data_IF_285938179583
#
_entry.id   IF_285938179583
#
_cell.length_a   1.000
_cell.length_b   1.000
_cell.length_c   1.000
_cell.angle_alpha   90.00
_cell.angle_beta   90.00
_cell.angle_gamma   90.00
#
_symmetry.space_group_name_H-M   'P 1'
#
loop_
_entity.id
_entity.type
_entity.pdbx_description
1 polymer ?
#
# COMPACT_ATOMS: atom_id res chain seq x y z
N UNK A 1 -16.02 -4.32 -13.44
CA UNK A 1 -15.89 -5.57 -13.27
C UNK A 1 -17.39 -5.83 -12.49
N UNK A 2 -18.11 -6.58 -13.12
CA UNK A 2 -19.22 -7.15 -12.40
C UNK A 2 -19.36 -8.38 -11.56
N UNK A 3 -18.49 -7.79 -10.34
CA UNK A 3 -17.81 -8.47 -9.20
C UNK A 3 -19.18 -8.60 -8.24
N UNK A 4 -19.13 -10.12 -7.61
CA UNK A 4 -19.73 -10.18 -6.77
C UNK A 4 -19.86 -9.48 -5.18
N UNK A 5 -20.87 -9.46 -4.87
CA UNK A 5 -20.99 -8.96 -3.15
C UNK A 5 -19.79 -9.02 -2.27
N UNK A 6 -19.67 -9.95 -2.07
CA UNK A 6 -18.38 -10.67 -1.40
C UNK A 6 -17.11 -9.96 -1.44
N UNK A 7 -17.01 -10.32 -3.31
CA UNK A 7 -15.56 -9.86 -3.18
C UNK A 7 -15.69 -8.54 -3.05
N UNK A 8 -16.35 -7.36 -3.32
CA UNK A 8 -16.86 -6.30 -3.57
C UNK A 8 -16.31 -5.60 -1.77
N UNK A 9 -17.17 -6.58 -1.15
CA UNK A 9 -16.58 -6.47 0.36
C UNK A 9 -15.67 -6.42 1.27
N UNK A 10 -15.02 -7.73 0.60
CA UNK A 10 -13.80 -8.11 0.83
C UNK A 10 -12.55 -6.83 0.25
N UNK A 11 -12.64 -6.73 -0.76
CA UNK A 11 -12.10 -5.51 -0.96
C UNK A 11 -11.90 -3.79 -0.31
N UNK A 12 -13.88 -3.96 0.04
CA UNK A 12 -13.71 -2.42 0.89
C UNK A 12 -13.09 -2.63 2.12
N UNK A 13 -13.09 -3.43 3.01
CA UNK A 13 -13.02 -4.36 4.07
C UNK A 13 -11.45 -4.82 4.60
N UNK A 14 -10.45 -4.60 3.60
CA UNK A 14 -9.02 -5.71 3.65
C UNK A 14 -8.19 -4.52 4.70
N UNK A 15 -8.73 -3.39 4.58
CA UNK A 15 -8.28 -2.36 5.42
C UNK A 15 -8.15 -2.68 7.01
N UNK A 16 -7.16 -1.60 7.93
CA UNK A 16 -7.33 -2.25 9.03
C UNK A 16 -8.84 -1.39 10.25
N UNK A 17 -9.25 -0.68 9.29
CA UNK A 17 -10.75 -0.18 9.40
C UNK A 17 -11.77 -0.78 8.67
N UNK A 18 -12.23 -1.13 9.41
CA UNK A 18 -13.48 -2.55 8.95
C UNK A 18 -13.37 -3.78 9.24
N UNK A 19 -14.90 -4.74 8.79
CA UNK A 19 -14.45 -5.85 9.09
C UNK A 19 -15.33 -6.73 7.48
N UNK A 20 -15.10 -7.50 7.17
CA UNK A 20 -15.46 -7.80 5.89
C UNK A 20 -16.50 -9.21 6.52
N UNK A 21 -17.82 -9.08 5.90
CA UNK A 21 -18.96 -9.78 5.84
C UNK A 21 -17.92 -11.73 6.02
N UNK A 22 -17.60 -11.93 5.60
CA UNK A 22 -16.93 -13.33 5.07
C UNK A 22 -15.82 -13.72 6.07
N UNK A 23 -15.23 -15.16 6.25
CA UNK A 23 -13.80 -15.16 6.78
C UNK A 23 -12.87 -15.37 5.63
N UNK A 24 -13.01 -15.26 4.54
CA UNK A 24 -12.32 -15.05 3.69
C UNK A 24 -11.66 -13.92 2.93
N UNK A 25 -12.47 -12.73 3.35
CA UNK A 25 -12.68 -10.93 3.35
C UNK A 25 -11.49 -11.05 4.82
N UNK A 26 -12.21 -11.61 5.57
CA UNK A 26 -11.02 -11.31 7.47
C UNK A 26 -9.47 -11.82 7.19
N UNK A 27 -9.48 -12.94 6.50
CA UNK A 27 -8.00 -13.44 6.32
C UNK A 27 -7.57 -12.55 5.28
N UNK A 28 -7.23 -12.10 4.22
CA UNK A 28 -6.79 -11.55 3.62
C UNK A 28 -6.65 -10.39 4.04
N UNK A 29 -7.05 -9.16 4.94
CA UNK A 29 -7.02 -8.57 6.04
C UNK A 29 -5.64 -8.80 6.51
N UNK A 30 -5.37 -10.00 6.73
CA UNK A 30 -3.65 -10.23 7.78
C UNK A 30 -2.78 -10.73 6.90
N UNK A 31 -3.36 -11.74 5.84
CA UNK A 31 -2.37 -12.43 4.48
C UNK A 31 -1.66 -10.57 3.89
N UNK A 32 -2.58 -9.52 3.80
CA UNK A 32 -1.42 -8.56 2.95
C UNK A 32 -0.82 -7.60 3.86
N UNK A 33 -0.97 -7.78 5.68
CA UNK A 33 -0.26 -7.05 6.33
C UNK A 33 1.06 -7.97 6.86
N UNK A 34 0.78 -9.23 6.81
CA UNK A 34 2.19 -10.17 6.99
C UNK A 34 3.25 -10.03 5.79
N UNK A 35 2.73 -10.07 4.88
CA UNK A 35 3.14 -9.62 3.45
C UNK A 35 4.10 -8.93 3.28
N UNK A 36 3.12 -7.50 3.59
CA UNK A 36 3.68 -5.84 3.73
C UNK A 36 4.94 -5.79 5.02
N UNK A 37 4.46 -5.78 6.15
CA UNK A 37 5.04 -6.06 6.54
C UNK A 37 6.70 -6.81 6.46
N UNK A 38 6.87 -8.35 6.29
CA UNK A 38 7.94 -8.93 5.77
C UNK A 38 8.63 -8.41 4.89
N UNK A 39 7.98 -7.97 3.48
CA UNK A 39 9.03 -7.51 2.73
C UNK A 39 9.53 -6.39 2.63
N UNK A 40 8.82 -5.19 3.59
CA UNK A 40 9.48 -4.17 3.50
C UNK A 40 10.42 -4.21 5.05
N UNK A 41 10.49 -5.49 5.73
CA UNK A 41 11.83 -6.07 6.90
C UNK A 41 12.58 -6.20 5.85
N UNK A 42 13.00 -6.92 4.24
CA UNK A 42 13.68 -7.55 3.69
C UNK A 42 13.87 -6.17 2.67
N UNK A 43 13.29 -5.41 2.29
CA UNK A 43 13.94 -4.69 1.44
C UNK A 43 14.75 -3.64 2.51
N UNK A 44 14.35 -2.82 3.46
CA UNK A 44 15.26 -2.60 4.38
C UNK A 44 16.20 -2.75 4.55
N UNK A 45 16.41 -4.41 5.15
CA UNK A 45 17.97 -4.96 4.97
C UNK A 45 18.97 -5.08 3.81
N UNK A 46 17.69 -4.90 2.50
CA UNK A 46 18.72 -4.83 1.43
C UNK A 46 19.12 -3.45 1.31
N UNK A 47 17.73 -2.94 1.67
CA UNK A 47 18.93 -1.12 1.39
C UNK A 47 19.54 -0.73 2.32
N UNK A 48 20.21 -1.85 3.15
CA UNK A 48 21.45 -1.14 4.11
C UNK A 48 20.63 0.14 5.26
N UNK A 49 19.35 -0.10 5.56
CA UNK A 49 18.62 1.05 6.24
C UNK A 49 18.79 -0.19 7.83
N UNK A 50 18.18 -0.83 8.16
CA UNK A 50 18.55 -1.65 9.14
C UNK A 50 18.71 -3.12 8.92
N UNK A 51 19.37 -3.71 10.04
CA UNK A 51 20.00 -5.03 10.33
C UNK A 51 18.88 -6.19 11.25
N UNK A 52 18.80 -7.45 10.67
CA UNK A 52 18.18 -7.89 11.37
C UNK A 52 18.20 -8.39 12.93
N UNK A 53 19.68 -8.27 13.27
CA UNK A 53 20.25 -8.32 14.69
C UNK A 53 19.53 -7.36 15.21
N UNK A 54 19.17 -5.93 14.50
CA UNK A 54 18.63 -4.84 15.08
C UNK A 54 17.15 -4.70 15.62
N UNK A 55 16.37 -5.27 14.79
CA UNK A 55 15.14 -5.94 15.15
C UNK A 55 15.01 -6.27 16.92
N UNK A 56 13.64 -5.42 17.24
CA UNK A 56 13.55 -5.37 18.30
C UNK A 56 13.11 -6.83 19.18
N UNK A 57 14.23 -7.33 19.99
CA UNK A 57 13.80 -8.93 20.94
C UNK A 57 12.64 -8.96 21.14
N UNK A 58 12.29 -8.64 21.57
CA UNK A 58 10.55 -8.12 22.37
C UNK A 58 9.71 -8.69 21.10
N UNK A 59 9.69 -8.39 20.23
CA UNK A 59 9.01 -9.16 19.02
C UNK A 59 9.56 -10.61 17.81
N UNK A 60 11.14 -10.26 17.94
CA UNK A 60 11.68 -11.15 17.27
C UNK A 60 11.90 -12.30 18.00
N UNK A 61 11.38 -12.47 19.30
CA UNK A 61 11.89 -13.40 20.49
C UNK A 61 10.21 -14.58 20.37
N UNK A 62 9.29 -13.70 20.14
CA UNK A 62 7.95 -14.37 19.62
C UNK A 62 8.00 -14.61 18.19
N UNK A 63 8.42 -13.80 17.24
CA UNK A 63 7.74 -14.26 15.56
C UNK A 63 9.07 -15.13 15.31
N UNK A 64 10.33 -14.42 15.37
CA UNK A 64 11.29 -15.40 14.77
C UNK A 64 12.78 -14.40 14.29
N UNK A 65 13.72 -14.96 14.09
CA UNK A 65 14.70 -14.19 13.93
C UNK A 65 15.12 -14.32 12.42
N UNK A 66 14.14 -14.72 11.71
CA UNK A 66 14.45 -14.98 10.44
C UNK A 66 13.00 -14.18 9.75
N UNK A 67 12.81 -14.32 8.28
CA UNK A 67 11.94 -13.62 7.11
C UNK A 67 11.15 -15.09 7.76
N UNK A 68 11.71 -16.61 7.11
CA UNK A 68 11.24 -17.75 7.42
C UNK A 68 10.46 -18.08 8.81
N UNK A 69 11.04 -17.73 9.76
CA UNK A 69 10.60 -18.22 11.00
C UNK A 69 9.33 -17.45 11.46
N UNK A 70 9.61 -16.05 11.09
CA UNK A 70 8.06 -15.29 11.17
C UNK A 70 7.17 -15.11 10.54
N UNK A 71 7.01 -15.26 9.22
CA UNK A 71 5.80 -16.22 8.20
C UNK A 71 5.34 -17.40 8.70
N UNK A 72 6.38 -18.25 9.14
CA UNK A 72 5.67 -19.58 9.96
C UNK A 72 5.16 -19.78 11.04
N UNK A 73 5.68 -18.64 12.29
CA UNK A 73 4.82 -18.11 13.42
C UNK A 73 3.73 -17.68 12.89
N UNK A 74 3.30 -16.46 12.28
CA UNK A 74 2.09 -15.62 11.94
C UNK A 74 0.96 -17.01 11.48
N UNK A 75 0.89 -17.67 10.69
CA UNK A 75 0.51 -17.99 9.62
C UNK A 75 0.29 -19.36 10.37
N UNK A 76 0.92 -19.98 11.19
CA UNK A 76 0.38 -21.70 11.78
C UNK A 76 -0.19 -20.80 12.99
N UNK A 77 0.04 -19.63 13.68
CA UNK A 77 -0.60 -18.90 14.66
C UNK A 77 -2.35 -18.72 14.53
N UNK A 78 -2.56 -18.30 13.15
CA UNK A 78 -3.84 -18.14 12.66
C UNK A 78 -4.31 -18.72 12.57
N UNK A 79 -3.96 -20.10 12.17
CA UNK A 79 -4.41 -21.08 11.30
C UNK A 79 -5.03 -22.15 12.59
N UNK A 80 -3.95 -21.81 13.30
CA UNK A 80 -4.70 -22.50 14.80
C UNK A 80 -5.52 -22.17 15.73
N UNK A 81 -5.68 -20.67 16.14
CA UNK A 81 -6.73 -19.51 16.93
C UNK A 81 -7.65 -19.19 16.04
N UNK A 82 -7.69 -19.23 14.59
CA UNK A 82 -8.90 -19.29 14.08
C UNK A 82 -9.69 -20.79 13.78
N UNK A 83 -9.30 -21.76 13.81
CA UNK A 83 -9.50 -23.44 13.75
C UNK A 83 -10.97 -23.51 14.88
N UNK A 84 -12.47 -23.61 13.78
CA UNK A 84 -13.04 -24.13 14.50
C UNK A 84 -14.01 -22.67 15.05
N UNK A 85 -13.50 -21.86 15.16
CA UNK A 85 -14.14 -20.56 15.16
C UNK A 85 -14.64 -19.52 14.21
N UNK A 86 -15.85 -18.58 14.65
CA UNK A 86 -17.03 -17.68 13.45
C UNK A 86 -15.86 -16.99 13.13
N UNK A 87 -14.67 -16.99 13.22
CA UNK A 87 -13.96 -15.44 13.04
C UNK A 87 -12.22 -15.95 12.79
N UNK A 88 -11.39 -14.65 12.39
CA UNK A 88 -9.81 -15.03 12.23
C UNK A 88 -9.39 -13.97 13.17
N UNK A 89 -8.02 -14.34 14.09
CA UNK A 89 -7.75 -14.25 15.26
C UNK A 89 -6.18 -14.41 15.10
N UNK A 90 -5.68 -13.89 15.88
CA UNK A 90 -3.83 -14.60 16.72
C UNK A 90 -4.25 -14.72 18.06
N UNK A 91 -3.36 -15.03 18.63
CA UNK A 91 -3.55 -14.85 20.17
C UNK A 91 -2.61 -13.99 20.25
N UNK A 92 -2.58 -13.62 21.68
CA UNK A 92 -2.21 -12.47 21.85
C UNK A 92 -1.15 -11.90 21.66
N UNK A 93 0.01 -13.04 22.62
CA UNK A 93 1.39 -12.77 22.29
C UNK A 93 1.80 -12.27 20.48
N UNK A 94 1.30 -13.04 19.88
CA UNK A 94 1.54 -12.65 18.22
C UNK A 94 1.33 -11.55 17.76
N UNK A 95 -0.08 -11.10 18.07
CA UNK A 95 -1.00 -9.96 18.06
C UNK A 95 -0.11 -8.91 18.83
N UNK A 96 0.11 -8.62 19.79
CA UNK A 96 0.88 -7.75 20.32
C UNK A 96 2.51 -8.00 19.41
N UNK A 97 3.57 -8.89 19.67
CA UNK A 97 4.72 -8.80 18.15
C UNK A 97 4.12 -8.45 16.85
N UNK A 98 3.43 -8.77 16.11
CA UNK A 98 3.05 -7.93 15.19
C UNK A 98 2.68 -7.05 14.91
N UNK A 99 1.83 -6.26 16.27
CA UNK A 99 1.35 -4.98 15.94
C UNK A 99 2.62 -3.95 16.43
N UNK A 100 3.47 -4.91 17.41
CA UNK A 100 4.95 -4.06 18.01
C UNK A 100 5.75 -4.09 16.63
N UNK A 101 6.29 -4.85 15.92
CA UNK A 101 6.87 -4.85 14.60
C UNK A 101 6.67 -4.19 13.98
N UNK A 102 4.94 -3.46 13.31
CA UNK A 102 4.60 -2.91 12.62
C UNK A 102 4.87 -1.32 13.01
N UNK A 103 4.80 -1.21 14.14
CA UNK A 103 5.17 0.32 14.89
C UNK A 103 6.77 0.82 14.77
N UNK A 104 7.56 -0.22 14.64
CA UNK A 104 8.67 -0.36 14.74
C UNK A 104 9.57 0.13 13.36
N UNK A 105 8.58 -0.34 12.21
CA UNK A 105 8.99 -0.77 11.19
C UNK A 105 8.91 0.76 10.46
N UNK A 106 7.23 1.66 10.99
CA UNK A 106 6.68 2.73 10.88
C UNK A 106 7.83 3.76 11.42
N UNK A 107 8.42 3.93 12.39
CA UNK A 107 9.01 4.56 12.72
C UNK A 107 10.45 4.96 12.25
N UNK A 108 10.93 3.90 12.02
CA UNK A 108 12.50 3.83 12.07
C UNK A 108 12.74 3.27 10.44
N UNK A 109 12.07 2.51 9.74
CA UNK A 109 11.95 2.86 8.07
C UNK A 109 10.97 3.52 7.64
N UNK A 110 10.32 3.84 7.73
CA UNK A 110 9.25 4.90 7.02
C UNK A 110 9.47 6.30 7.04
N UNK A 111 10.04 6.70 8.49
CA UNK A 111 10.11 8.60 8.93
C UNK A 111 11.82 8.70 8.37
N UNK A 112 12.32 7.66 8.11
CA UNK A 112 13.77 7.78 7.73
C UNK A 112 14.21 8.83 6.34
N UNK A 113 14.84 10.00 6.82
CA UNK A 113 14.55 11.12 5.90
C UNK A 113 15.24 11.34 4.19
N UNK A 114 15.52 9.96 4.04
CA UNK A 114 15.97 9.68 2.57
C UNK A 114 14.72 9.33 2.09
N UNK A 115 13.73 8.48 2.33
CA UNK A 115 12.71 8.43 1.70
C UNK A 115 11.77 9.61 1.93
N UNK A 116 11.73 10.49 2.94
CA UNK A 116 11.14 12.10 2.28
C UNK A 116 11.33 12.89 1.55
N UNK A 117 12.35 12.34 1.13
CA UNK A 117 13.09 13.22 0.03
C UNK A 117 12.29 13.00 -1.52
N UNK A 118 12.54 11.48 -1.68
CA UNK A 118 11.63 10.86 -2.61
C UNK A 118 10.17 11.32 -2.89
N UNK A 119 9.52 11.16 -1.62
CA UNK A 119 8.28 11.34 -1.31
C UNK A 119 7.65 12.88 -2.21
N UNK A 120 8.11 13.99 -1.40
CA UNK A 120 8.31 14.97 -1.64
C UNK A 120 7.92 15.12 -3.37
N UNK A 121 9.32 14.72 -4.01
CA UNK A 121 8.91 14.59 -5.34
C UNK A 121 7.80 13.92 -6.08
N UNK A 122 7.34 12.97 -5.79
CA UNK A 122 6.38 12.33 -5.97
C UNK A 122 5.15 12.90 -5.83
N UNK A 123 4.88 13.69 -4.31
CA UNK A 123 3.90 14.38 -4.26
C UNK A 123 3.67 15.99 -5.06
N UNK A 124 4.68 16.06 -5.50
CA UNK A 124 5.01 17.20 -6.31
C UNK A 124 4.56 16.75 -7.90
N UNK A 125 5.33 15.70 -8.21
CA UNK A 125 4.58 15.33 -9.75
C UNK A 125 3.59 15.08 -9.84
N UNK A 126 2.87 14.07 -9.17
CA UNK A 126 0.73 14.25 -8.98
C UNK A 126 0.48 15.62 -8.93
N UNK A 127 0.89 16.60 -8.14
CA UNK A 127 0.33 18.01 -8.18
C UNK A 127 0.48 18.18 -9.08
N UNK A 128 1.68 18.48 -9.67
CA UNK A 128 1.66 19.21 -10.82
C UNK A 128 0.71 19.00 -11.88
N UNK A 129 0.88 17.18 -12.22
CA UNK A 129 -0.37 16.62 -13.31
C UNK A 129 -1.21 16.82 -13.26
N UNK A 130 -2.26 17.14 -11.95
CA UNK A 130 -3.44 17.30 -11.49
C UNK A 130 -3.44 18.74 -12.24
N UNK A 131 -3.25 19.74 -11.83
CA UNK A 131 -3.02 21.37 -12.25
C UNK A 131 -2.93 21.46 -13.79
N UNK A 132 -2.21 20.50 -13.98
CA UNK A 132 -2.46 20.78 -15.48
C UNK A 132 -3.24 19.91 -16.12
N UNK A 133 -3.82 19.03 -15.82
CA UNK A 133 -4.46 18.08 -16.67
C UNK A 133 -6.31 18.89 -15.93
N UNK A 134 -6.36 19.97 -15.05
CA UNK A 134 -7.52 20.69 -14.54
C UNK A 134 -7.24 21.79 -15.72
N UNK A 135 -5.93 22.69 -15.83
CA UNK A 135 -5.89 23.23 -17.02
C UNK A 135 -6.43 23.24 -18.59
N UNK A 136 -6.01 21.97 -18.87
CA UNK A 136 -6.16 21.30 -20.42
C UNK A 136 -6.64 20.05 -20.44
N UNK A 137 -8.23 19.81 -19.33
CA UNK A 137 -8.81 18.37 -19.93
C UNK A 137 -8.68 18.16 -21.31
N UNK A 138 -8.28 18.54 -22.92
CA UNK A 138 -8.48 18.05 -23.71
C UNK A 138 -7.07 17.12 -24.21
N UNK A 139 -6.42 17.22 -23.07
CA UNK A 139 -4.86 16.17 -22.80
C UNK A 139 -5.85 15.09 -22.58
N UNK A 140 -7.00 14.78 -21.61
CA UNK A 140 -6.97 13.64 -20.74
C UNK A 140 -7.48 12.41 -22.24
N UNK A 141 -7.07 11.22 -21.84
CA UNK A 141 -7.70 10.07 -23.04
C UNK A 141 -9.51 10.32 -23.15
N UNK A 142 -10.10 10.30 -24.16
CA UNK A 142 -11.48 10.05 -24.46
C UNK A 142 -12.32 9.43 -23.76
N UNK A 143 -11.81 8.41 -23.03
CA UNK A 143 -12.83 7.70 -22.35
C UNK A 143 -13.18 8.21 -20.69
N UNK A 144 -11.87 9.32 -20.45
CA UNK A 144 -11.58 9.93 -19.05
C UNK A 144 -12.90 11.52 -19.59
N UNK A 145 -12.53 11.80 -20.23
CA UNK A 145 -13.08 13.01 -20.93
C UNK A 145 -14.60 12.79 -21.37
N UNK A 146 -14.95 11.45 -21.84
CA UNK A 146 -16.72 11.32 -21.88
C UNK A 146 -17.19 10.75 -20.58
N UNK A 147 -16.87 10.71 -19.39
CA UNK A 147 -16.83 10.10 -18.44
C UNK A 147 -17.00 11.46 -17.62
N UNK A 148 -16.53 12.42 -17.50
CA UNK A 148 -17.19 14.04 -17.54
C UNK A 148 -18.73 14.47 -17.91
N UNK A 149 -18.95 14.16 -18.80
CA UNK A 149 -20.45 14.10 -19.27
C UNK A 149 -21.55 13.60 -18.49
N UNK A 150 -21.35 12.48 -17.59
CA UNK A 150 -21.97 11.56 -17.40
C UNK A 150 -22.87 12.47 -15.93
N UNK A 151 -24.09 11.65 -15.80
CA UNK A 151 -24.69 12.71 -14.54
C UNK A 151 -23.69 12.30 -12.91
N UNK A 152 -23.81 13.01 -12.41
CA UNK A 152 -22.80 13.37 -11.44
C UNK A 152 -21.27 12.77 -11.17
N UNK A 153 -20.41 13.09 -12.31
CA UNK A 153 -18.96 12.87 -12.54
C UNK A 153 -18.35 14.57 -12.13
N UNK A 154 -18.05 14.92 -12.21
CA UNK A 154 -16.83 15.96 -12.20
C UNK A 154 -15.43 15.89 -12.86
N UNK A 155 -15.22 17.31 -13.28
CA UNK A 155 -13.84 17.29 -14.15
C UNK A 155 -12.59 16.57 -13.02
N UNK A 156 -12.50 16.97 -11.69
CA UNK A 156 -11.70 16.77 -10.86
C UNK A 156 -11.63 14.74 -10.88
N UNK A 157 -12.84 14.69 -10.62
CA UNK A 157 -12.79 13.24 -10.99
C UNK A 157 -11.85 12.43 -11.67
N UNK A 158 -12.73 12.58 -13.07
CA UNK A 158 -11.74 12.05 -14.11
C UNK A 158 -10.71 12.28 -13.83
N UNK A 159 -9.96 13.46 -13.96
CA UNK A 159 -8.57 13.85 -13.65
C UNK A 159 -7.86 12.81 -12.61
N UNK A 160 -8.70 12.38 -11.46
CA UNK A 160 -7.84 11.75 -10.32
C UNK A 160 -8.46 10.62 -10.74
N UNK A 161 -9.15 9.97 -11.58
CA UNK A 161 -8.82 8.39 -11.90
C UNK A 161 -8.30 8.51 -13.03
N UNK A 162 -7.72 9.07 -13.97
CA UNK A 162 -6.69 9.61 -15.22
C UNK A 162 -5.30 9.07 -14.58
N UNK A 163 -5.32 9.68 -13.41
CA UNK A 163 -3.79 10.20 -12.70
C UNK A 163 -3.24 8.86 -11.69
N UNK A 164 -4.62 8.36 -11.56
CA UNK A 164 -4.96 7.13 -10.07
C UNK A 164 -4.38 5.62 -11.05
N UNK A 165 -4.75 5.94 -12.43
CA UNK A 165 -3.91 4.64 -13.16
C UNK A 165 -3.24 4.75 -14.49
N UNK A 166 -2.34 5.66 -13.72
CA UNK A 166 -0.74 5.72 -13.98
C UNK A 166 0.07 4.93 -13.39
N UNK A 167 1.02 4.43 -14.18
CA UNK A 167 2.23 3.60 -13.47
C UNK A 167 3.71 4.84 -13.49
N UNK A 168 4.31 4.64 -12.57
CA UNK A 168 5.36 5.52 -11.70
C UNK A 168 6.21 5.86 -13.33
N UNK A 169 6.57 4.72 -14.15
CA UNK A 169 7.18 5.57 -15.45
C UNK A 169 6.48 6.21 -16.16
N UNK A 170 4.99 6.24 -16.32
CA UNK A 170 4.63 6.34 -16.84
C UNK A 170 4.17 8.46 -16.30
N UNK A 171 3.82 8.24 -14.78
CA UNK A 171 3.57 9.52 -14.66
C UNK A 171 4.95 10.46 -14.71
N UNK A 172 5.81 10.11 -14.64
CA UNK A 172 7.04 10.59 -14.49
C UNK A 172 7.94 10.83 -16.09
N UNK A 173 7.10 10.58 -17.01
CA UNK A 173 7.55 10.67 -18.58
C UNK A 173 6.26 11.68 -19.01
N UNK A 174 5.25 11.41 -18.51
CA UNK A 174 4.06 12.86 -18.69
C UNK A 174 4.89 14.37 -18.29
N UNK A 175 5.25 14.11 -16.50
CA UNK A 175 5.77 15.37 -16.30
C UNK A 175 6.89 15.90 -17.15
N UNK A 176 7.96 14.84 -17.31
CA UNK A 176 8.91 15.16 -18.14
C UNK A 176 8.47 15.75 -19.24
N UNK A 177 7.32 15.91 -20.50
CA UNK A 177 6.92 15.90 -21.23
C UNK A 177 6.17 17.57 -21.27
N UNK A 178 5.84 17.42 -19.81
CA UNK A 178 4.68 19.07 -20.16
C UNK A 178 5.81 20.20 -19.11
N UNK A 179 6.59 19.28 -18.20
CA UNK A 179 7.24 20.60 -17.33
C UNK A 179 8.69 20.64 -17.74
N UNK A 180 9.36 19.78 -18.24
CA UNK A 180 11.03 19.76 -18.57
C UNK A 180 11.37 20.06 -20.04
N UNK A 181 11.75 21.10 -20.69
CA UNK A 181 12.46 21.27 -22.15
C UNK A 181 12.76 20.07 -22.60
N UNK A 182 12.87 20.22 -23.91
CA UNK A 182 13.46 18.33 -24.46
C UNK A 182 14.96 18.90 -24.54
N UNK A 183 15.49 20.15 -24.69
CA UNK A 183 16.92 20.87 -24.68
C UNK A 183 17.66 20.51 -22.90
N UNK A 184 16.89 19.92 -21.89
CA UNK A 184 17.82 19.65 -20.64
C UNK A 184 17.27 18.61 -20.07
N UNK A 185 17.47 17.76 -21.27
CA UNK A 185 17.13 16.22 -21.19
C UNK A 185 18.45 15.40 -21.61
N UNK A 186 19.31 15.64 -20.98
CA UNK A 186 20.74 15.12 -21.60
C UNK A 186 21.77 15.29 -20.33
#
# INVERSE_FOLDING_TARGET
>A
LNLTWEVRDGILNHQMTGRAATLEGRIVRYSDKIAYINHDIDDAIRGGIIRETELPGAYTDILGHSTRERLNTLIHDIVKQSLDKPDICMSEDVEYAFLGMRKYMFVNVYTNARAKGEELKAENIVKELFHYYMEHPELLPKEYIERMWQAGQTQERSVCDYISGMTDQYAIGKFQEFFIPDSWRY
#
